data_IF_505748571380
#
_entry.id   IF_505748571380
#
_cell.length_a   1.000
_cell.length_b   1.000
_cell.length_c   1.000
_cell.angle_alpha   90.00
_cell.angle_beta   90.00
_cell.angle_gamma   90.00
#
_symmetry.space_group_name_H-M   'P 1'
#
loop_
_entity.id
_entity.type
_entity.pdbx_description
1 polymer ?
#
# COMPACT_ATOMS: atom_id res chain seq x y z
N UNK A 1 -6.71 35.22 75.51
CA UNK A 1 -5.18 34.59 74.51
C UNK A 1 -5.84 33.40 73.96
N UNK A 2 -6.04 33.49 72.68
CA UNK A 2 -6.43 32.82 71.84
C UNK A 2 -5.24 32.68 70.53
N UNK A 3 -5.08 31.26 70.22
CA UNK A 3 -4.29 30.86 69.65
C UNK A 3 -4.94 30.19 67.92
N UNK A 4 -4.64 30.78 67.01
CA UNK A 4 -5.54 30.59 65.63
C UNK A 4 -4.68 29.40 65.30
N UNK A 5 -5.95 28.52 64.81
CA UNK A 5 -5.82 27.36 64.20
C UNK A 5 -5.06 27.21 62.67
N UNK A 6 -3.97 26.64 62.22
CA UNK A 6 -3.49 26.77 60.99
C UNK A 6 -4.65 26.30 59.85
N UNK A 7 -4.81 27.12 58.55
CA UNK A 7 -5.61 26.74 57.70
C UNK A 7 -5.08 25.21 56.76
N UNK A 8 -5.78 24.42 56.40
CA UNK A 8 -5.12 23.34 55.58
C UNK A 8 -5.43 23.73 54.31
N UNK A 9 -4.31 23.67 53.32
CA UNK A 9 -4.30 24.01 51.79
C UNK A 9 -5.05 23.34 51.23
N UNK A 10 -5.95 23.78 50.01
CA UNK A 10 -6.58 23.13 49.22
C UNK A 10 -6.69 22.55 47.86
N UNK A 11 -6.94 21.16 47.62
CA UNK A 11 -6.01 20.39 46.27
C UNK A 11 -6.08 21.90 45.27
N UNK A 12 -5.11 21.61 44.60
CA UNK A 12 -5.24 21.97 43.01
C UNK A 12 -6.61 21.40 41.95
N UNK A 13 -7.02 21.77 41.32
CA UNK A 13 -7.95 20.71 40.50
C UNK A 13 -7.21 20.04 39.36
N UNK A 14 -7.17 18.65 39.33
CA UNK A 14 -6.14 17.78 38.61
C UNK A 14 -6.65 18.51 36.80
N UNK A 15 -5.84 18.71 36.37
CA UNK A 15 -5.58 18.65 34.69
C UNK A 15 -5.70 18.01 34.06
N UNK A 16 -7.10 17.79 33.62
CA UNK A 16 -7.90 16.46 32.59
C UNK A 16 -6.74 16.80 31.35
N UNK A 17 -5.87 15.80 31.22
CA UNK A 17 -5.47 15.70 29.29
C UNK A 17 -6.47 14.84 28.64
N UNK A 18 -7.19 15.95 27.82
CA UNK A 18 -7.80 15.29 26.60
C UNK A 18 -7.44 13.78 26.34
N UNK A 19 -8.29 12.64 26.46
CA UNK A 19 -7.96 11.37 26.09
C UNK A 19 -7.49 11.51 24.62
N UNK A 20 -5.92 10.94 24.62
CA UNK A 20 -5.64 10.97 23.38
C UNK A 20 -6.21 9.99 22.32
N UNK A 21 -6.24 10.40 21.09
CA UNK A 21 -7.16 10.13 20.47
C UNK A 21 -6.54 8.76 19.93
N UNK A 22 -6.97 7.40 19.80
CA UNK A 22 -6.15 6.21 19.33
C UNK A 22 -5.41 6.55 18.14
N UNK A 23 -4.18 5.33 18.29
CA UNK A 23 -3.49 5.90 17.33
C UNK A 23 -3.94 5.17 16.13
N UNK A 24 -3.69 6.09 14.56
CA UNK A 24 -4.07 5.48 13.61
C UNK A 24 -3.46 4.03 12.97
N UNK A 25 -4.27 2.98 12.54
CA UNK A 25 -3.85 1.61 12.56
C UNK A 25 -3.55 1.67 11.59
N UNK A 26 -1.86 1.95 10.76
CA UNK A 26 -1.41 1.70 9.16
C UNK A 26 -1.15 -0.04 9.21
N UNK A 27 -2.49 -0.02 8.28
CA UNK A 27 -2.42 -1.76 8.15
C UNK A 27 -1.65 -2.17 7.13
N UNK A 28 -1.14 -0.76 6.33
CA UNK A 28 -0.63 -1.52 4.95
C UNK A 28 0.75 -1.37 5.24
N UNK A 29 1.41 -0.89 6.31
CA UNK A 29 3.19 -0.88 6.74
C UNK A 29 3.07 -1.27 7.81
N UNK A 30 2.64 -2.55 8.47
CA UNK A 30 3.14 -3.34 9.05
C UNK A 30 3.80 -3.82 8.49
N UNK A 31 5.28 -3.84 9.46
CA UNK A 31 6.31 -4.60 9.59
C UNK A 31 7.60 -3.56 9.05
N UNK A 32 7.45 -2.34 8.75
CA UNK A 32 7.87 -0.65 8.79
C UNK A 32 8.16 -0.40 10.40
N UNK A 33 9.49 -0.28 10.51
CA UNK A 33 10.54 0.42 11.62
C UNK A 33 9.63 1.39 12.39
N UNK A 34 9.10 1.51 13.48
CA UNK A 34 9.01 2.25 14.15
C UNK A 34 9.05 3.88 14.13
N UNK A 35 10.31 4.30 13.94
CA UNK A 35 10.26 5.90 13.54
C UNK A 35 9.90 6.94 12.21
N UNK A 36 9.58 5.20 11.09
CA UNK A 36 8.83 5.29 9.74
C UNK A 36 7.69 5.10 10.04
N UNK A 37 7.28 4.66 10.70
CA UNK A 37 5.59 4.66 11.23
C UNK A 37 5.36 6.03 12.28
N UNK A 38 5.92 6.32 12.53
CA UNK A 38 5.45 7.81 13.80
C UNK A 38 5.78 9.40 12.48
N UNK A 39 6.51 8.60 11.54
CA UNK A 39 6.60 9.95 10.44
C UNK A 39 5.43 9.80 9.85
N UNK A 40 5.13 8.74 9.34
CA UNK A 40 3.72 8.58 8.55
C UNK A 40 2.47 9.16 9.48
N UNK A 41 2.74 8.74 10.56
CA UNK A 41 1.49 8.89 11.35
C UNK A 41 1.11 10.73 11.91
N UNK A 42 2.58 11.30 11.62
CA UNK A 42 2.47 12.78 11.98
C UNK A 42 2.44 13.68 10.67
N UNK A 43 2.32 12.95 9.43
CA UNK A 43 1.81 13.23 8.00
C UNK A 43 0.17 13.06 8.07
N UNK A 44 -0.43 12.20 8.90
CA UNK A 44 -2.01 11.77 8.73
C UNK A 44 -2.60 12.65 9.81
N UNK A 45 -1.87 12.75 10.99
CA UNK A 45 -2.37 13.68 12.12
C UNK A 45 -2.76 15.39 11.71
N UNK A 46 -1.96 15.62 10.17
CA UNK A 46 -1.41 17.10 10.29
C UNK A 46 -2.41 16.93 8.32
N UNK A 47 -2.96 16.01 8.28
CA UNK A 47 -3.83 16.01 6.84
C UNK A 47 -2.60 16.04 5.50
N UNK A 48 -1.51 16.17 5.66
CA UNK A 48 -0.29 16.24 4.69
C UNK A 48 -0.04 15.06 3.83
N UNK A 49 -0.37 14.08 4.53
CA UNK A 49 -0.12 12.68 4.08
C UNK A 49 -0.62 12.35 1.97
N UNK A 50 -1.91 13.24 1.53
CA UNK A 50 -2.31 12.81 0.21
C UNK A 50 -1.86 14.32 -0.42
N UNK A 51 -1.54 15.02 0.15
CA UNK A 51 -0.54 16.46 -0.20
C UNK A 51 0.85 15.44 -0.90
N UNK A 52 1.65 15.05 -0.02
CA UNK A 52 3.24 15.09 -0.25
C UNK A 52 2.88 13.58 -1.33
N UNK A 53 2.10 12.91 -1.20
CA UNK A 53 2.06 12.16 -2.17
C UNK A 53 1.67 12.50 -3.91
N UNK A 54 0.73 12.90 -4.06
CA UNK A 54 0.25 14.23 -5.32
C UNK A 54 1.47 14.90 -5.49
N UNK A 55 1.95 15.32 -4.73
CA UNK A 55 3.80 16.42 -5.13
C UNK A 55 4.55 15.12 -5.88
N UNK A 56 4.72 14.19 -5.06
CA UNK A 56 5.84 13.08 -5.15
C UNK A 56 5.39 12.65 -6.35
N UNK A 57 4.56 11.95 -7.03
CA UNK A 57 3.59 11.01 -8.19
C UNK A 57 2.56 12.17 -8.16
N UNK A 58 2.45 12.96 -9.41
CA UNK A 58 2.13 14.13 -10.28
C UNK A 58 1.13 13.45 -11.70
N UNK A 59 1.63 12.49 -11.80
CA UNK A 59 1.82 11.99 -13.26
C UNK A 59 0.39 10.53 -13.09
N UNK A 60 -0.69 11.21 -14.00
CA UNK A 60 -1.52 10.12 -14.23
C UNK A 60 -1.61 9.46 -15.03
N UNK A 61 -2.22 8.26 -15.98
CA UNK A 61 -1.82 7.20 -17.05
C UNK A 61 -3.17 6.99 -17.37
N UNK A 62 -2.90 6.48 -18.79
CA UNK A 62 -4.47 6.42 -19.98
C UNK A 62 -5.09 4.79 -19.91
N UNK A 63 -4.52 3.84 -19.23
CA UNK A 63 -4.15 2.42 -18.56
C UNK A 63 -5.59 2.23 -18.00
N UNK A 64 -6.57 2.29 -18.28
CA UNK A 64 -7.97 2.58 -17.72
C UNK A 64 -8.87 0.98 -18.48
N UNK A 65 -8.39 0.47 -19.45
CA UNK A 65 -9.20 -0.47 -20.52
C UNK A 65 -8.08 -1.92 -20.03
N UNK A 66 -8.69 -3.32 -20.25
CA UNK A 66 -8.20 -4.30 -20.74
C UNK A 66 -7.31 -4.55 -21.48
N UNK A 67 -7.51 -4.27 -22.35
CA UNK A 67 -7.06 -3.81 -23.77
C UNK A 67 -5.70 -3.49 -23.89
N UNK A 68 -5.64 -1.94 -22.79
CA UNK A 68 -4.55 -0.72 -22.85
C UNK A 68 -3.64 -1.55 -21.69
N UNK A 69 -4.66 -2.31 -20.99
CA UNK A 69 -3.35 -3.22 -19.48
C UNK A 69 -2.33 -4.17 -20.35
N UNK A 70 -3.04 -5.03 -21.05
CA UNK A 70 -2.37 -5.85 -22.05
C UNK A 70 -1.40 -5.31 -22.85
N UNK A 71 -1.38 -4.37 -23.72
CA UNK A 71 -0.38 -3.52 -24.19
C UNK A 71 0.88 -3.40 -23.41
N UNK A 72 0.08 -2.64 -22.22
CA UNK A 72 1.09 -1.69 -21.05
C UNK A 72 2.23 -2.98 -20.48
N UNK A 73 1.31 -3.91 -19.95
CA UNK A 73 2.06 -5.29 -19.14
C UNK A 73 2.85 -6.32 -20.58
N UNK A 74 2.34 -6.28 -21.44
CA UNK A 74 3.52 -6.96 -22.76
C UNK A 74 4.74 -6.00 -23.04
N UNK A 75 4.47 -4.42 -23.30
CA UNK A 75 5.83 -3.80 -23.09
C UNK A 75 6.65 -3.86 -22.49
N UNK A 76 5.86 -3.84 -21.18
CA UNK A 76 6.98 -3.73 -20.42
C UNK A 76 7.66 -4.87 -19.63
N UNK A 77 7.32 -6.13 -20.21
CA UNK A 77 7.77 -7.48 -19.91
C UNK A 77 8.75 -7.47 -21.41
N UNK A 78 8.87 -7.20 -22.41
CA UNK A 78 9.64 -7.34 -23.39
C UNK A 78 10.72 -6.07 -22.66
N UNK A 79 10.55 -5.07 -22.18
CA UNK A 79 12.10 -4.85 -21.63
C UNK A 79 12.99 -5.10 -20.92
N UNK A 80 12.35 -5.69 -20.12
CA UNK A 80 13.08 -6.67 -19.35
C UNK A 80 13.04 -8.45 -19.30
N UNK A 81 12.48 -8.73 -19.97
CA UNK A 81 12.01 -10.40 -19.87
C UNK A 81 11.48 -10.79 -21.25
N UNK A 82 12.32 -10.53 -21.82
CA UNK A 82 12.42 -10.37 -23.78
C UNK A 82 12.01 -12.36 -23.83
N UNK A 83 12.78 -13.30 -23.07
CA UNK A 83 12.94 -14.56 -23.24
C UNK A 83 11.98 -14.53 -22.64
N UNK A 84 10.70 -14.42 -21.81
CA UNK A 84 9.78 -14.60 -21.28
C UNK A 84 8.85 -15.00 -21.73
N UNK A 85 8.14 -16.08 -21.42
CA UNK A 85 6.56 -16.87 -22.51
C UNK A 85 5.44 -15.54 -23.04
N UNK A 86 4.64 -15.71 -23.55
CA UNK A 86 4.28 -14.71 -23.46
C UNK A 86 2.86 -14.81 -22.61
N UNK A 87 2.31 -14.06 -22.24
CA UNK A 87 1.43 -13.88 -21.88
C UNK A 87 -0.38 -14.35 -22.26
N UNK A 88 -0.75 -14.99 -21.37
CA UNK A 88 -1.99 -15.55 -22.15
C UNK A 88 -3.51 -14.60 -21.84
N UNK A 89 -3.29 -13.64 -21.17
CA UNK A 89 -4.24 -13.06 -20.22
C UNK A 89 -4.02 -11.61 -19.34
N UNK A 90 -4.22 -10.91 -19.20
CA UNK A 90 -4.14 -9.63 -18.31
C UNK A 90 -5.89 -8.75 -18.12
N UNK A 91 -5.40 -8.65 -17.47
CA UNK A 91 -7.18 -7.79 -16.70
C UNK A 91 -6.98 -7.18 -15.52
N UNK A 92 -8.04 -5.73 -15.79
CA UNK A 92 -8.53 -5.61 -14.12
C UNK A 92 -9.61 -6.31 -13.45
N UNK A 93 -9.28 -6.41 -12.16
CA UNK A 93 -9.88 -7.49 -11.66
C UNK A 93 -10.61 -6.63 -10.16
N UNK A 94 -12.08 -6.39 -10.23
CA UNK A 94 -12.65 -5.59 -8.93
C UNK A 94 -12.73 -6.21 -7.88
N UNK A 95 -12.52 -8.05 -7.81
CA UNK A 95 -12.84 -8.21 -6.38
C UNK A 95 -11.20 -8.59 -5.93
N UNK A 96 -10.28 -8.13 -7.06
CA UNK A 96 -8.61 -8.22 -6.20
C UNK A 96 -8.41 -7.77 -4.62
N UNK A 97 -7.68 -8.20 -3.91
CA UNK A 97 -7.62 -7.44 -2.67
C UNK A 97 -6.33 -7.07 -2.43
N UNK A 98 -5.86 -5.96 -2.94
CA UNK A 98 -4.00 -5.83 -3.32
C UNK A 98 -3.15 -6.03 -2.12
N UNK A 99 -3.67 -6.17 -0.67
CA UNK A 99 -3.41 -6.35 0.53
C UNK A 99 -2.83 -7.55 0.63
N UNK A 100 -3.51 -8.79 -0.24
CA UNK A 100 -3.05 -10.04 0.21
C UNK A 100 -2.58 -10.68 -0.75
N UNK A 101 -2.86 -10.20 -2.02
CA UNK A 101 -1.73 -10.72 -3.27
C UNK A 101 -0.46 -10.11 -3.87
N UNK A 102 -0.03 -8.35 -3.49
CA UNK A 102 1.03 -7.52 -4.08
C UNK A 102 1.76 -6.88 -3.06
N UNK A 103 1.72 -7.22 -2.08
CA UNK A 103 2.24 -6.31 -0.08
C UNK A 103 2.72 -6.94 0.57
N UNK A 104 3.34 -8.29 0.19
CA UNK A 104 3.49 -9.33 1.07
C UNK A 104 2.87 -9.72 2.62
N UNK A 105 2.05 -9.44 2.53
CA UNK A 105 1.05 -10.03 3.15
C UNK A 105 0.80 -10.91 3.51
N UNK A 106 1.64 -12.32 4.23
CA UNK A 106 1.69 -13.84 4.08
C UNK A 106 1.29 -14.13 5.12
N UNK A 107 -0.15 -14.09 5.21
CA UNK A 107 -1.33 -14.71 5.81
C UNK A 107 -1.09 -16.08 4.79
N UNK A 108 -0.21 -16.99 4.87
CA UNK A 108 -0.14 -18.29 4.28
C UNK A 108 -1.41 -18.81 4.14
N UNK A 109 -2.12 -18.50 3.09
CA UNK A 109 -3.35 -19.33 2.64
C UNK A 109 -2.81 -20.39 1.20
N UNK A 110 -1.75 -20.80 1.38
CA UNK A 110 -1.41 -22.10 0.90
C UNK A 110 -2.53 -23.04 0.94
N UNK A 111 -3.69 -22.80 0.08
CA UNK A 111 -5.19 -23.76 -0.43
C UNK A 111 -4.54 -24.18 -1.51
N UNK A 112 -3.43 -25.02 -1.21
CA UNK A 112 -3.24 -26.33 -2.54
C UNK A 112 -4.51 -27.27 -2.56
N UNK A 113 -5.05 -27.01 -3.01
CA UNK A 113 -6.48 -27.66 -3.87
C UNK A 113 -6.30 -28.10 -4.62
N UNK A 114 -6.58 -29.89 -4.85
CA UNK A 114 -5.59 -30.78 -5.33
C UNK A 114 -6.18 -30.66 -6.85
N UNK A 115 -5.07 -30.76 -8.02
CA UNK A 115 -5.85 -30.35 -9.09
C UNK A 115 -4.59 -29.41 -9.79
N UNK A 116 -3.85 -30.08 -10.72
CA UNK A 116 -2.53 -29.20 -11.27
C UNK A 116 -3.14 -27.75 -12.27
N UNK A 117 -3.35 -26.66 -11.06
CA UNK A 117 -3.06 -25.50 -11.67
C UNK A 117 -2.72 -25.39 -12.58
N UNK A 118 -2.67 -25.71 -14.12
CA UNK A 118 -1.87 -24.98 -15.16
C UNK A 118 -2.02 -23.49 -15.35
N UNK A 119 -0.91 -23.33 -14.05
CA UNK A 119 -0.94 -21.44 -13.84
C UNK A 119 -0.90 -20.74 -15.09
N UNK A 120 -2.32 -20.58 -15.81
CA UNK A 120 -2.01 -20.00 -17.24
C UNK A 120 -1.26 -18.43 -16.69
N UNK A 121 -0.69 -18.26 -17.91
CA UNK A 121 0.34 -17.01 -17.52
C UNK A 121 -0.26 -15.80 -17.90
N UNK A 122 -1.51 -15.36 -16.91
CA UNK A 122 -2.44 -14.78 -16.38
C UNK A 122 -2.05 -13.71 -15.23
N UNK A 123 -2.18 -12.09 -15.82
CA UNK A 123 -2.00 -10.79 -14.63
C UNK A 123 -2.88 -10.32 -14.93
N UNK A 124 -3.63 -9.95 -13.31
CA UNK A 124 -4.80 -9.36 -12.47
C UNK A 124 -3.98 -8.26 -11.94
N UNK A 125 -4.73 -6.67 -12.01
CA UNK A 125 -4.48 -6.28 -11.70
C UNK A 125 -5.51 -5.36 -10.67
N UNK A 126 -5.74 -4.88 -9.66
CA UNK A 126 -6.87 -4.56 -8.81
C UNK A 126 -7.32 -3.07 -9.84
N UNK A 127 -9.09 -3.00 -10.06
CA UNK A 127 -9.02 -1.80 -10.08
C UNK A 127 -8.83 -0.35 -9.89
N UNK A 128 -8.49 -0.23 -8.66
CA UNK A 128 -7.76 1.00 -8.23
C UNK A 128 -6.81 1.41 -8.90
N UNK A 129 -5.70 0.54 -9.66
CA UNK A 129 -4.98 0.90 -10.38
C UNK A 129 -5.29 2.15 -11.39
N UNK A 130 -6.88 1.76 -11.95
CA UNK A 130 -7.45 2.58 -13.08
C UNK A 130 -7.03 4.35 -12.97
N UNK A 131 -6.77 4.78 -11.35
CA UNK A 131 -7.02 6.05 -11.28
C UNK A 131 -5.83 6.75 -9.76
N UNK A 132 -4.59 5.28 -9.99
CA UNK A 132 -3.56 5.52 -9.46
C UNK A 132 -2.90 6.49 -10.08
N UNK A 133 -1.37 7.01 -9.51
CA UNK A 133 -0.50 7.70 -10.02
C UNK A 133 -0.06 6.66 -11.35
N UNK A 134 0.97 6.99 -12.43
CA UNK A 134 1.49 6.04 -13.62
C UNK A 134 2.71 5.25 -12.62
N UNK A 135 3.32 5.46 -11.63
CA UNK A 135 4.45 5.11 -10.93
C UNK A 135 3.73 3.48 -10.13
N UNK A 136 2.60 4.01 -9.77
CA UNK A 136 2.01 3.15 -8.99
C UNK A 136 1.55 1.94 -9.69
N UNK A 137 0.69 2.20 -10.85
CA UNK A 137 0.74 1.13 -11.95
C UNK A 137 1.68 0.40 -12.28
N UNK A 138 3.05 0.98 -12.58
CA UNK A 138 4.13 0.48 -13.30
C UNK A 138 5.00 -0.96 -11.99
N UNK A 139 4.99 0.11 -10.90
CA UNK A 139 5.06 -0.70 -9.64
C UNK A 139 4.71 -2.22 -9.40
N UNK A 140 3.10 -2.15 -9.54
CA UNK A 140 2.32 -3.34 -9.43
C UNK A 140 2.53 -4.41 -10.84
N UNK A 141 2.60 -3.60 -11.85
CA UNK A 141 2.99 -4.99 -13.40
C UNK A 141 4.19 -5.44 -13.04
N UNK A 142 5.42 -4.43 -12.48
CA UNK A 142 6.64 -4.66 -12.04
C UNK A 142 6.67 -5.68 -11.04
N UNK A 143 5.99 -6.11 -9.94
CA UNK A 143 5.65 -7.24 -8.94
C UNK A 143 5.11 -8.42 -9.77
N UNK A 144 3.92 -8.33 -10.33
CA UNK A 144 3.30 -9.41 -11.05
C UNK A 144 3.69 -9.84 -12.31
N UNK A 145 4.97 -9.08 -12.88
CA UNK A 145 5.83 -10.12 -13.77
C UNK A 145 6.99 -10.56 -13.18
N UNK A 146 7.20 -10.20 -12.49
CA UNK A 146 8.53 -11.23 -11.62
C UNK A 146 7.93 -12.50 -10.53
N UNK A 147 6.67 -12.14 -10.46
CA UNK A 147 5.75 -13.96 -9.99
C UNK A 147 5.64 -14.43 -11.05
N UNK A 148 5.94 -14.08 -12.67
CA UNK A 148 6.04 -15.32 -13.33
C UNK A 148 7.76 -15.99 -13.73
N UNK A 149 8.43 -15.75 -12.48
CA UNK A 149 9.53 -16.44 -13.16
C UNK A 149 10.06 -17.01 -11.07
N UNK A 150 9.22 -15.82 -10.18
CA UNK A 150 10.30 -15.82 -8.63
C UNK A 150 8.55 -16.02 -7.99
N UNK A 151 8.24 -17.09 -7.69
CA UNK A 151 6.65 -17.64 -6.95
C UNK A 151 6.84 -16.99 -5.68
N UNK A 152 8.06 -16.85 -4.72
CA UNK A 152 7.79 -16.53 -3.69
C UNK A 152 8.55 -14.66 -3.19
N UNK A 153 7.65 -14.13 -2.19
CA UNK A 153 8.66 -13.13 -2.11
C UNK A 153 9.93 -12.76 -1.42
N UNK A 154 10.93 -13.79 -2.01
CA UNK A 154 12.34 -13.65 -1.60
C UNK A 154 13.29 -12.85 -2.13
N UNK A 155 14.83 -12.85 -1.91
CA UNK A 155 15.09 -11.76 -2.36
C UNK A 155 15.81 -12.29 -3.89
N UNK A 156 15.01 -13.42 -4.79
CA UNK A 156 15.22 -13.36 -5.89
C UNK A 156 14.04 -12.76 -6.27
N UNK A 157 12.91 -12.58 -6.24
CA UNK A 157 12.07 -11.64 -6.33
C UNK A 157 11.95 -10.59 -6.55
N UNK A 158 12.59 -9.62 -4.96
CA UNK A 158 12.74 -8.55 -5.10
C UNK A 158 14.10 -8.19 -5.51
N UNK A 159 15.21 -9.18 -6.21
CA UNK A 159 16.54 -8.53 -7.01
C UNK A 159 15.60 -8.05 -8.55
N UNK A 160 14.71 -9.26 -9.16
CA UNK A 160 14.23 -8.89 -10.02
C UNK A 160 13.21 -8.02 -10.36
N UNK A 161 12.89 -7.65 -9.07
CA UNK A 161 11.66 -6.28 -8.83
C UNK A 161 12.45 -5.10 -9.68
N UNK A 162 13.99 -4.68 -8.86
CA UNK A 162 14.87 -4.03 -8.51
C UNK A 162 15.41 -4.37 -9.70
N UNK A 163 16.14 -4.92 -10.87
CA UNK A 163 16.13 -5.03 -11.84
C UNK A 163 15.27 -4.32 -12.98
N UNK A 164 14.15 -4.32 -12.95
CA UNK A 164 13.01 -3.99 -13.98
C UNK A 164 12.86 -2.80 -13.44
N UNK A 165 12.23 -1.96 -12.37
CA UNK A 165 12.50 -1.02 -11.42
C UNK A 165 13.50 -0.44 -10.91
N UNK A 166 14.30 0.23 -10.91
CA UNK A 166 15.33 0.95 -10.14
C UNK A 166 14.89 0.89 -8.78
N UNK A 167 13.87 1.76 -8.14
CA UNK A 167 13.03 2.68 -7.36
C UNK A 167 11.77 1.90 -6.59
N UNK A 168 11.44 0.90 -7.03
CA UNK A 168 10.86 -0.32 -6.62
C UNK A 168 10.15 -0.04 -5.15
N UNK A 169 11.18 -0.44 -4.17
CA UNK A 169 11.53 -0.80 -2.82
C UNK A 169 10.45 0.66 -2.51
N UNK A 170 10.99 1.78 -2.89
CA UNK A 170 10.37 3.41 -2.65
C UNK A 170 9.08 3.12 -2.81
N UNK A 171 8.84 3.11 -4.21
CA UNK A 171 7.58 3.10 -4.82
C UNK A 171 6.58 1.98 -4.46
N UNK A 172 6.98 0.92 -3.84
CA UNK A 172 5.86 0.30 -3.07
C UNK A 172 5.79 0.10 -1.52
N UNK A 173 6.75 1.25 -1.01
CA UNK A 173 6.20 1.54 0.02
C UNK A 173 5.33 3.13 0.02
N UNK A 174 5.78 3.98 -0.86
CA UNK A 174 4.51 5.02 -1.17
C UNK A 174 3.20 4.85 -1.26
N UNK A 175 3.27 3.32 -2.19
CA UNK A 175 2.25 2.67 -2.55
C UNK A 175 0.95 2.64 -1.58
N UNK A 176 1.97 1.99 -0.45
CA UNK A 176 1.32 1.63 1.02
C UNK A 176 0.96 2.79 1.96
N UNK A 177 1.19 3.98 1.40
CA UNK A 177 1.04 4.86 2.21
C UNK A 177 0.26 5.59 1.04
N UNK A 178 -0.35 5.74 0.09
CA UNK A 178 -1.50 6.18 -0.82
C UNK A 178 -2.88 4.94 -0.55
N UNK A 179 -2.65 3.89 -0.34
CA UNK A 179 -3.98 2.63 -0.05
C UNK A 179 -3.81 3.59 1.60
N UNK A 180 -3.07 3.94 2.44
CA UNK A 180 -3.55 4.38 3.94
C UNK A 180 -4.42 5.51 3.29
N UNK A 181 -3.66 6.22 2.80
CA UNK A 181 -4.55 7.89 2.40
C UNK A 181 -6.11 7.32 2.00
N UNK A 182 -6.42 6.72 0.58
CA UNK A 182 -7.51 5.89 0.48
C UNK A 182 -8.69 5.48 1.29
N UNK A 183 -7.67 4.72 2.10
CA UNK A 183 -8.69 4.26 3.57
C UNK A 183 -9.56 5.04 4.40
N UNK A 184 -8.50 6.18 4.50
CA UNK A 184 -8.41 7.52 5.53
C UNK A 184 -9.95 8.34 4.92
N UNK A 185 -9.36 8.60 3.47
CA UNK A 185 -10.92 9.56 2.62
C UNK A 185 -12.34 8.51 2.22
N UNK A 186 -12.29 7.43 2.26
CA UNK A 186 -13.11 6.47 2.49
C UNK A 186 -14.17 6.73 3.98
N UNK A 187 -12.78 6.47 5.00
CA UNK A 187 -13.74 6.52 6.71
C UNK A 187 -14.50 7.84 6.70
N UNK A 188 -13.82 8.79 6.17
CA UNK A 188 -14.38 10.26 6.29
C UNK A 188 -15.47 10.70 5.74
N UNK A 189 -15.68 10.32 4.37
CA UNK A 189 -16.95 10.31 3.49
C UNK A 189 -17.89 9.59 4.03
N UNK A 190 -18.04 8.07 4.79
CA UNK A 190 -19.08 7.23 5.44
C UNK A 190 -19.34 8.06 6.54
N UNK A 191 -18.20 8.91 7.68
CA UNK A 191 -18.62 10.39 8.83
C UNK A 191 -19.30 11.21 8.25
N UNK A 192 -19.43 11.13 7.05
CA UNK A 192 -19.79 12.60 6.43
C UNK A 192 -21.12 12.71 6.32
N UNK A 193 -21.61 11.17 5.71
CA UNK A 193 -23.00 10.85 4.78
C UNK A 193 -23.77 10.10 6.21
#
# INVERSE_FOLDING_TARGET
MSVAKPLSPSPAPASTQPAAKPPIALRYLAGYPDALLAQVRTLIERGELGEVLRRKYPDAHEVRSDKALFDYVNERKQQAMRNAPPLQLVYYDAKLKVLQHALGTHTRISKIHGGQLKSRREIRIATLFKEAPAAFLDMIVVHELAHLKEPEHDKAFYGLCCHMMRDYHQVEFDLRMYLTQLDLDAKAALQSS
#
